data_IF_151136355138
#
_entry.id   IF_151136355138
#
_cell.length_a   1.000
_cell.length_b   1.000
_cell.length_c   1.000
_cell.angle_alpha   90.00
_cell.angle_beta   90.00
_cell.angle_gamma   90.00
#
_symmetry.space_group_name_H-M   'P 1'
#
loop_
_entity.id
_entity.type
_entity.pdbx_description
1 polymer ?
#
# COMPACT_ATOMS: atom_id res chain seq x y z
N UNK A 1 33.26 54.73 -65.81
CA UNK A 1 32.16 55.00 -65.25
C UNK A 1 31.27 55.51 -63.73
N UNK A 2 30.61 56.33 -64.16
CA UNK A 2 30.10 57.18 -62.41
C UNK A 2 30.13 56.30 -61.33
N UNK A 3 30.65 57.19 -60.17
CA UNK A 3 30.28 57.27 -59.00
C UNK A 3 28.53 57.18 -58.83
N UNK A 4 27.84 56.84 -56.98
CA UNK A 4 28.49 57.35 -56.23
C UNK A 4 27.57 56.50 -54.74
N UNK A 5 28.01 56.24 -53.77
CA UNK A 5 26.80 57.00 -52.65
C UNK A 5 26.87 56.31 -51.43
N UNK A 6 27.46 55.75 -50.56
CA UNK A 6 27.46 56.26 -48.68
C UNK A 6 25.58 56.37 -48.25
N UNK A 7 24.57 56.44 -47.35
CA UNK A 7 25.43 55.80 -45.87
C UNK A 7 24.26 55.61 -45.00
N UNK A 8 24.79 54.85 -43.88
CA UNK A 8 24.10 55.57 -42.14
C UNK A 8 24.81 54.97 -41.15
N UNK A 9 25.73 55.45 -40.52
CA UNK A 9 25.07 56.75 -39.52
C UNK A 9 24.32 56.19 -37.98
N UNK A 10 24.33 55.95 -37.25
CA UNK A 10 24.49 56.63 -35.55
C UNK A 10 24.67 55.98 -34.49
N UNK A 11 25.90 55.71 -33.94
CA UNK A 11 26.15 55.98 -32.86
C UNK A 11 25.20 56.33 -31.84
N UNK A 12 24.69 56.06 -30.47
CA UNK A 12 25.11 56.39 -29.27
C UNK A 12 24.97 55.02 -27.83
N UNK A 13 25.77 54.78 -27.28
CA UNK A 13 26.34 55.23 -26.49
C UNK A 13 25.62 55.80 -24.52
N UNK A 14 26.68 54.78 -23.67
CA UNK A 14 26.17 55.40 -21.86
C UNK A 14 24.90 54.32 -21.47
N UNK A 15 25.14 54.18 -20.24
CA UNK A 15 25.75 54.44 -19.02
C UNK A 15 25.23 53.37 -17.71
N UNK A 16 26.39 53.62 -17.26
CA UNK A 16 26.10 53.05 -16.09
C UNK A 16 25.61 52.08 -14.42
N UNK A 17 26.52 50.80 -14.46
CA UNK A 17 26.40 50.27 -13.13
C UNK A 17 25.32 51.22 -11.93
N UNK A 18 24.81 50.08 -11.46
CA UNK A 18 24.32 50.44 -10.02
C UNK A 18 23.68 49.02 -9.65
N UNK A 19 25.62 48.72 -8.38
CA UNK A 19 25.05 48.13 -7.44
C UNK A 19 23.78 48.33 -6.39
N UNK A 20 23.15 47.47 -6.40
CA UNK A 20 22.16 47.15 -5.39
C UNK A 20 22.04 46.07 -4.30
N UNK A 21 21.73 46.01 -3.13
CA UNK A 21 21.87 45.31 -1.86
C UNK A 21 21.39 44.30 -1.48
N UNK A 22 21.50 42.86 -1.43
CA UNK A 22 20.65 41.40 -1.35
C UNK A 22 20.00 42.14 0.16
N UNK A 23 18.54 41.60 -0.19
CA UNK A 23 17.70 41.88 0.68
C UNK A 23 17.61 39.88 1.17
N UNK A 24 18.23 39.85 2.73
CA UNK A 24 17.98 38.58 2.83
C UNK A 24 15.93 38.73 3.44
N UNK A 25 15.53 38.27 3.19
CA UNK A 25 13.85 37.77 3.60
C UNK A 25 14.22 36.28 4.15
N UNK A 26 14.39 36.58 5.78
CA UNK A 26 14.08 35.47 6.29
C UNK A 26 12.87 35.02 7.05
N UNK A 27 12.53 33.74 6.50
CA UNK A 27 11.04 32.84 6.11
C UNK A 27 11.57 32.28 7.86
N UNK A 28 10.43 32.64 8.52
CA UNK A 28 10.62 32.60 10.31
C UNK A 28 9.67 31.08 9.77
N UNK A 29 9.89 29.78 9.81
CA UNK A 29 9.13 28.57 9.64
C UNK A 29 8.52 28.74 11.30
N UNK A 30 7.67 28.73 11.61
CA UNK A 30 6.91 28.31 12.93
C UNK A 30 6.22 27.35 12.74
N UNK A 31 6.94 26.11 13.11
CA UNK A 31 6.95 24.45 12.79
C UNK A 31 5.88 24.13 14.23
N UNK A 32 4.69 24.78 14.45
CA UNK A 32 4.16 24.28 15.47
C UNK A 32 4.07 22.70 15.33
N UNK A 33 4.67 22.04 16.58
CA UNK A 33 4.64 20.32 16.85
C UNK A 33 3.10 20.44 17.71
N UNK A 34 2.51 20.13 16.71
CA UNK A 34 1.02 19.52 17.20
C UNK A 34 1.84 18.08 17.70
N UNK A 35 2.11 18.16 18.58
CA UNK A 35 1.87 16.61 19.11
C UNK A 35 0.79 15.47 19.44
N UNK A 36 -0.10 15.32 18.35
CA UNK A 36 -1.29 14.51 17.69
C UNK A 36 -1.08 13.46 18.99
N UNK A 37 -1.20 13.40 19.98
CA UNK A 37 -1.61 11.92 21.10
C UNK A 37 -1.81 10.97 20.01
N UNK A 38 -0.57 9.75 20.01
CA UNK A 38 -0.72 8.69 19.26
C UNK A 38 -2.06 7.61 19.63
N UNK A 39 -3.45 7.91 19.45
CA UNK A 39 -4.36 7.38 19.45
C UNK A 39 -3.86 6.49 18.67
N UNK A 40 -4.13 4.96 18.92
CA UNK A 40 -3.98 3.90 18.40
C UNK A 40 -5.52 3.77 17.40
N UNK A 41 -4.62 3.98 16.34
CA UNK A 41 -6.13 4.06 14.70
C UNK A 41 -6.42 2.60 14.48
N UNK A 42 -7.62 2.22 14.76
CA UNK A 42 -7.93 1.03 13.89
C UNK A 42 -7.08 0.49 12.56
N UNK A 43 -6.08 -0.37 12.70
CA UNK A 43 -5.23 -0.54 11.50
C UNK A 43 -6.40 -0.42 10.01
N UNK A 44 -7.14 -0.93 9.79
CA UNK A 44 -8.04 -0.41 8.44
C UNK A 44 -8.24 0.49 7.91
N UNK A 45 -8.14 1.56 9.34
CA UNK A 45 -7.87 3.23 8.34
C UNK A 45 -6.96 3.28 8.05
N UNK A 46 -5.52 3.10 7.97
CA UNK A 46 -4.11 3.51 7.89
C UNK A 46 -4.37 3.64 6.66
N UNK A 47 -3.51 4.20 6.02
CA UNK A 47 -3.17 4.34 4.49
C UNK A 47 -2.28 3.27 3.97
N UNK A 48 -1.14 3.45 4.78
CA UNK A 48 -0.34 2.16 4.46
C UNK A 48 -1.14 1.10 4.21
N UNK A 49 -1.47 0.91 5.16
CA UNK A 49 -2.18 -0.74 5.49
C UNK A 49 -3.35 -1.08 4.23
N UNK A 50 -4.00 0.35 3.69
CA UNK A 50 -4.94 0.25 2.74
C UNK A 50 -4.62 -0.14 1.13
N UNK A 51 -2.85 0.14 1.47
CA UNK A 51 -1.87 0.39 0.01
C UNK A 51 -1.65 -1.16 -0.01
N UNK A 52 -0.89 -1.89 1.36
CA UNK A 52 -0.57 -2.96 1.46
C UNK A 52 -1.41 -4.25 1.05
N UNK A 53 -2.87 -3.64 1.83
CA UNK A 53 -3.96 -4.57 1.55
C UNK A 53 -4.07 -4.83 0.35
N UNK A 54 -3.33 -4.65 -0.77
CA UNK A 54 -3.55 -4.51 -2.70
C UNK A 54 -2.69 -5.76 -2.65
N UNK A 55 -3.04 -7.19 -3.30
CA UNK A 55 -2.54 -7.93 -3.57
C UNK A 55 -1.27 -7.48 -4.56
N UNK A 56 -1.57 -6.84 -5.30
CA UNK A 56 -0.17 -6.13 -6.43
C UNK A 56 1.33 -5.49 -5.85
N UNK A 57 0.41 -4.99 -4.67
CA UNK A 57 1.64 -3.75 -3.86
C UNK A 57 2.10 -4.47 -2.81
N UNK A 58 1.29 -5.72 -2.10
CA UNK A 58 1.77 -6.45 -0.91
C UNK A 58 2.78 -6.59 -0.82
N UNK A 59 3.68 -7.54 -1.65
CA UNK A 59 4.95 -8.34 -2.02
C UNK A 59 6.01 -6.93 -1.71
N UNK A 60 6.06 -5.79 -2.68
CA UNK A 60 6.84 -4.60 -2.28
C UNK A 60 6.75 -3.94 -1.32
N UNK A 61 5.86 -4.08 -0.56
CA UNK A 61 5.51 -3.22 0.93
C UNK A 61 6.20 -4.30 1.85
N UNK A 62 6.54 -5.31 1.34
CA UNK A 62 7.50 -6.03 2.87
C UNK A 62 6.49 -7.52 3.09
N UNK A 63 5.48 -7.22 2.98
CA UNK A 63 4.24 -8.16 3.20
C UNK A 63 4.05 -9.62 2.24
N UNK A 64 3.74 -10.75 2.68
CA UNK A 64 3.22 -12.31 2.11
C UNK A 64 1.78 -12.76 1.79
N UNK A 65 1.23 -11.80 1.59
CA UNK A 65 -0.06 -12.18 1.59
C UNK A 65 -0.07 -13.23 0.15
N UNK A 66 0.66 -12.70 -0.48
CA UNK A 66 0.21 -13.74 -2.22
C UNK A 66 0.72 -14.67 -1.63
N UNK A 67 1.40 -15.61 -0.71
CA UNK A 67 1.25 -16.58 0.07
C UNK A 67 -0.29 -17.55 -0.01
N UNK A 68 -1.09 -16.84 -0.09
CA UNK A 68 -2.50 -17.27 0.39
C UNK A 68 -3.54 -16.53 -0.64
N UNK A 69 -3.34 -16.57 -1.75
CA UNK A 69 -3.78 -16.17 -2.84
C UNK A 69 -3.63 -16.69 -4.52
N UNK A 70 -4.45 -17.97 -4.78
CA UNK A 70 -3.88 -18.99 -5.96
C UNK A 70 -4.14 -18.22 -7.36
N UNK A 71 -3.35 -18.24 -7.57
CA UNK A 71 -2.95 -17.56 -8.79
C UNK A 71 -1.84 -16.47 -8.89
N UNK A 72 -1.99 -16.00 -7.42
CA UNK A 72 -0.67 -14.72 -7.36
C UNK A 72 0.85 -15.32 -6.98
N UNK A 73 1.48 -14.64 -7.47
CA UNK A 73 3.00 -14.81 -7.08
C UNK A 73 3.82 -14.47 -5.65
N UNK A 74 3.94 -15.26 -5.06
CA UNK A 74 4.50 -15.57 -3.94
C UNK A 74 5.90 -13.90 -4.04
N UNK A 75 5.91 -13.20 -2.67
CA UNK A 75 7.44 -13.02 -2.49
C UNK A 75 8.41 -14.02 -3.38
N UNK A 76 9.77 -13.43 -3.31
CA UNK A 76 11.56 -14.71 -3.58
C UNK A 76 11.45 -14.96 -2.28
N UNK A 77 11.81 -16.18 -2.60
CA UNK A 77 12.02 -17.23 -1.54
C UNK A 77 10.77 -18.04 -0.41
N UNK A 78 9.68 -17.13 -0.41
CA UNK A 78 8.45 -18.03 -0.30
C UNK A 78 7.45 -18.76 -0.88
N UNK A 79 6.90 -19.33 -0.54
CA UNK A 79 6.17 -20.70 -1.14
C UNK A 79 4.73 -20.48 -0.91
N UNK A 80 3.54 -21.01 -2.01
CA UNK A 80 2.12 -21.49 -1.43
C UNK A 80 2.36 -22.86 -0.95
N UNK A 81 3.20 -23.27 -0.82
CA UNK A 81 3.13 -25.04 -0.34
C UNK A 81 2.53 -24.98 0.97
N UNK A 82 1.66 -25.67 1.38
CA UNK A 82 1.14 -26.12 3.18
C UNK A 82 0.60 -24.91 3.23
N UNK A 83 0.01 -24.17 2.13
CA UNK A 83 -0.65 -23.00 2.75
C UNK A 83 -2.46 -23.11 2.57
N UNK A 84 -3.00 -22.25 3.24
CA UNK A 84 -4.26 -22.15 3.05
C UNK A 84 -4.69 -20.78 1.94
N UNK A 85 -5.27 -21.43 1.04
CA UNK A 85 -5.34 -19.91 -0.13
C UNK A 85 -6.47 -19.58 -0.81
N UNK A 86 -7.00 -18.18 -0.36
CA UNK A 86 -8.11 -17.09 -1.18
C UNK A 86 -8.63 -18.36 -2.65
N UNK A 87 -9.56 -18.44 -3.37
CA UNK A 87 -9.52 -19.07 -4.65
C UNK A 87 -9.10 -18.26 -5.89
N UNK A 88 -9.25 -16.87 -6.10
CA UNK A 88 -8.49 -16.05 -6.57
C UNK A 88 -8.29 -14.87 -6.38
N UNK A 89 -7.50 -13.52 -6.53
CA UNK A 89 -7.47 -12.62 -6.04
C UNK A 89 -8.34 -11.59 -6.01
N UNK A 90 -9.70 -11.49 -6.96
CA UNK A 90 -10.85 -11.23 -7.02
C UNK A 90 -11.61 -11.25 -5.59
N UNK A 91 -11.51 -13.03 -4.94
CA UNK A 91 -12.18 -13.06 -4.12
C UNK A 91 -11.24 -12.72 -2.93
N UNK A 92 -10.33 -12.09 -2.35
CA UNK A 92 -9.58 -11.32 -1.41
C UNK A 92 -9.78 -9.92 -1.83
N UNK A 93 -9.75 -9.26 -3.22
CA UNK A 93 -10.05 -8.05 -3.28
C UNK A 93 -11.51 -7.89 -2.75
N UNK A 94 -12.56 -8.37 -3.35
CA UNK A 94 -13.96 -8.46 -2.51
C UNK A 94 -14.01 -8.24 -1.56
N UNK A 95 -13.43 -9.22 -0.63
CA UNK A 95 -13.07 -9.28 1.24
C UNK A 95 -12.40 -8.44 1.45
N UNK A 96 -10.92 -7.87 1.37
CA UNK A 96 -10.45 -6.82 1.51
C UNK A 96 -11.40 -5.58 1.69
N UNK A 97 -12.16 -5.09 0.67
CA UNK A 97 -13.02 -3.86 -0.23
C UNK A 97 -14.04 -3.77 1.20
N UNK A 98 -14.60 -4.55 1.50
CA UNK A 98 -15.74 -4.70 2.51
C UNK A 98 -15.43 -4.73 3.93
N UNK A 99 -14.08 -5.70 3.82
CA UNK A 99 -13.69 -5.29 5.15
C UNK A 99 -13.11 -3.63 5.87
N UNK A 100 -12.13 -3.38 4.64
CA UNK A 100 -12.22 -1.53 4.72
C UNK A 100 -13.50 -0.29 4.90
N UNK A 101 -14.60 -0.98 4.40
CA UNK A 101 -15.95 -0.28 4.27
C UNK A 101 -16.36 -0.38 5.18
N UNK A 102 -16.59 0.72 6.28
CA UNK A 102 -17.43 0.48 7.81
C UNK A 102 -18.62 0.54 7.27
N UNK A 103 -19.60 0.34 6.11
CA UNK A 103 -20.90 0.37 5.50
C UNK A 103 -21.02 -1.29 5.44
N UNK A 104 -19.96 -2.34 5.28
CA UNK A 104 -19.96 -3.14 5.12
C UNK A 104 -19.31 -4.17 6.41
N UNK A 105 -18.43 -3.60 6.91
CA UNK A 105 -17.64 -4.11 8.26
C UNK A 105 -17.88 -3.50 9.07
N UNK A 106 -19.49 -4.06 10.06
CA UNK A 106 -19.74 -3.49 11.65
C UNK A 106 -19.09 -3.78 12.58
N UNK A 107 -17.55 -4.69 12.58
CA UNK A 107 -17.52 -5.01 13.74
C UNK A 107 -16.21 -4.06 14.12
N UNK A 108 -15.79 -4.63 15.50
CA UNK A 108 -14.51 -4.09 15.76
C UNK A 108 -13.22 -4.16 15.32
N UNK A 109 -12.97 -3.41 14.63
CA UNK A 109 -11.43 -3.32 13.57
C UNK A 109 -10.50 -2.99 14.72
N UNK A 110 -9.18 -4.08 14.60
CA UNK A 110 -8.21 -3.97 15.82
C UNK A 110 -6.91 -2.74 15.26
N UNK A 111 -6.83 -2.55 16.57
CA UNK A 111 -6.22 -1.07 16.65
C UNK A 111 -4.29 -1.48 16.31
N UNK A 112 -4.09 -1.06 15.50
CA UNK A 112 -2.48 -0.76 15.02
C UNK A 112 -1.75 -0.43 16.73
N UNK A 113 -0.81 -1.04 17.14
CA UNK A 113 -0.45 -0.70 18.04
C UNK A 113 0.78 -1.67 18.14
N UNK A 114 2.03 -0.76 19.12
CA UNK A 114 3.25 -1.50 19.40
C UNK A 114 4.12 -2.32 17.46
N UNK A 115 4.62 -3.33 17.45
CA UNK A 115 4.91 -4.20 16.51
C UNK A 115 4.03 -4.79 15.42
N UNK A 116 3.00 -5.61 16.17
CA UNK A 116 2.60 -6.24 15.45
C UNK A 116 0.98 -6.33 15.98
N UNK A 117 -0.24 -6.83 15.43
CA UNK A 117 -1.29 -6.10 15.74
C UNK A 117 -2.15 -7.69 14.66
N UNK A 118 -3.28 -8.46 15.41
CA UNK A 118 -3.61 -9.47 14.75
C UNK A 118 -5.30 -9.39 14.67
N UNK A 119 -6.06 -9.98 13.85
CA UNK A 119 -7.47 -9.80 13.86
C UNK A 119 -7.96 -11.23 12.94
N UNK A 120 -8.56 -11.68 13.86
CA UNK A 120 -9.85 -13.20 13.17
C UNK A 120 -11.45 -12.08 12.62
N UNK A 121 -11.56 -12.61 11.60
CA UNK A 121 -13.10 -12.12 11.22
C UNK A 121 -13.79 -13.15 10.72
N UNK A 122 -14.70 -13.20 11.13
CA UNK A 122 -15.77 -14.56 10.40
C UNK A 122 -16.14 -13.58 9.06
N UNK A 123 -16.64 -15.04 8.05
CA UNK A 123 -16.78 -13.99 6.58
C UNK A 123 -18.26 -13.85 6.90
N UNK A 124 -19.24 -14.10 7.70
CA UNK A 124 -20.04 -13.69 7.94
C UNK A 124 -20.19 -11.83 8.18
N UNK A 125 -19.49 -11.75 8.56
CA UNK A 125 -19.39 -10.51 9.57
C UNK A 125 -18.96 -9.34 7.99
N UNK A 126 -18.24 -9.76 7.43
CA UNK A 126 -17.66 -8.76 5.91
C UNK A 126 -19.04 -9.47 4.88
N UNK A 127 -18.82 -10.73 4.90
CA UNK A 127 -19.58 -10.68 3.34
C UNK A 127 -20.78 -11.26 3.17
N UNK A 128 -21.39 -11.30 4.46
CA UNK A 128 -22.84 -11.70 4.91
C UNK A 128 -22.69 -13.14 4.16
N UNK A 129 -21.80 -13.90 4.07
CA UNK A 129 -21.70 -15.53 3.50
C UNK A 129 -21.50 -16.42 5.13
N UNK A 130 -21.68 -17.36 4.82
CA UNK A 130 -21.66 -18.60 6.03
C UNK A 130 -20.06 -19.10 5.49
N UNK A 131 -19.47 -19.13 4.63
CA UNK A 131 -17.99 -19.54 4.24
C UNK A 131 -17.75 -19.04 2.42
N UNK A 132 -16.70 -18.83 2.69
CA UNK A 132 -15.92 -18.26 1.03
C UNK A 132 -15.25 -20.19 0.74
N UNK A 133 -14.87 -19.94 -0.61
CA UNK A 133 -14.39 -21.21 -1.31
C UNK A 133 -12.82 -20.51 -1.10
N UNK A 134 -11.98 -22.34 -1.36
CA UNK A 134 -10.50 -21.78 -1.05
C UNK A 134 -9.56 -23.36 -1.34
N UNK A 135 -8.67 -22.93 -1.37
CA UNK A 135 -7.77 -24.07 -1.64
C UNK A 135 -7.01 -24.52 -0.22
N UNK A 136 -6.36 -25.70 -0.40
CA UNK A 136 -5.19 -26.03 0.76
C UNK A 136 -3.89 -26.91 -0.02
N UNK A 137 -3.49 -25.92 -0.47
CA UNK A 137 -2.33 -25.84 -1.74
C UNK A 137 -1.28 -27.20 -0.69
N UNK A 138 -0.88 -28.53 -1.42
CA UNK A 138 0.07 -29.37 -1.21
C UNK A 138 0.95 -29.39 -1.79
N UNK A 139 1.25 -28.65 -3.16
CA UNK A 139 2.65 -28.92 -4.05
C UNK A 139 2.71 -27.41 -4.33
N UNK A 140 3.72 -26.81 -4.59
CA UNK A 140 4.02 -25.65 -5.74
C UNK A 140 5.24 -26.00 -6.53
N UNK A 141 5.20 -24.94 -7.40
CA UNK A 141 6.09 -24.69 -8.80
C UNK A 141 7.78 -24.53 -7.85
N UNK A 142 9.25 -24.26 -8.58
CA UNK A 142 9.94 -23.84 -7.99
C UNK A 142 10.36 -21.99 -7.88
N UNK A 143 8.84 -21.21 -8.03
CA UNK A 143 8.43 -19.88 -8.08
C UNK A 143 7.50 -19.96 -6.37
N UNK A 144 7.14 -21.28 -6.35
CA UNK A 144 6.36 -21.10 -5.29
C UNK A 144 4.43 -21.00 -5.32
N UNK A 145 4.19 -20.94 -6.81
CA UNK A 145 2.94 -20.74 -7.18
C UNK A 145 2.62 -22.36 -7.01
N UNK A 146 1.56 -22.35 -6.62
CA UNK A 146 0.15 -23.55 -6.27
C UNK A 146 0.47 -24.62 -7.44
N UNK A 147 0.62 -25.32 -7.22
CA UNK A 147 0.79 -26.49 -8.61
C UNK A 147 -0.64 -27.79 -7.93
N UNK A 148 -0.58 -28.00 -6.66
CA UNK A 148 -1.23 -29.53 -6.26
C UNK A 148 -2.05 -28.19 -5.10
N UNK A 149 -3.37 -28.89 -5.36
CA UNK A 149 -4.31 -28.28 -4.41
C UNK A 149 -5.75 -29.16 -4.07
N UNK A 150 -6.21 -29.04 -3.09
CA UNK A 150 -7.57 -29.39 -2.35
C UNK A 150 -8.42 -28.16 -2.11
N UNK A 151 -9.99 -28.33 -2.71
CA UNK A 151 -10.61 -27.56 -2.95
C UNK A 151 -11.50 -27.54 -1.21
N UNK A 152 -11.77 -26.38 -0.47
CA UNK A 152 -12.22 -26.13 1.03
C UNK A 152 -13.23 -25.09 0.94
N UNK A 153 -13.99 -24.71 2.20
CA UNK A 153 -14.49 -23.46 2.46
C UNK A 153 -13.79 -23.47 3.92
N UNK A 154 -14.21 -22.14 4.03
CA UNK A 154 -13.70 -21.14 5.07
C UNK A 154 -14.58 -20.09 5.52
N UNK A 155 -14.57 -20.22 7.46
CA UNK A 155 -15.17 -19.80 7.96
C UNK A 155 -15.21 -17.68 8.37
N UNK A 156 -13.52 -17.88 8.49
CA UNK A 156 -12.68 -16.92 9.15
C UNK A 156 -11.72 -16.59 8.07
N UNK A 157 -11.38 -15.22 8.36
CA UNK A 157 -10.33 -14.58 7.67
C UNK A 157 -9.51 -13.87 9.09
N UNK A 158 -7.75 -14.54 8.96
CA UNK A 158 -6.97 -14.22 9.68
C UNK A 158 -6.52 -12.97 8.81
N UNK A 159 -6.23 -11.69 9.49
CA UNK A 159 -5.68 -10.53 9.07
C UNK A 159 -4.39 -10.58 10.30
N UNK A 160 -3.30 -10.10 10.05
CA UNK A 160 -2.33 -10.09 10.41
C UNK A 160 -1.30 -8.82 9.84
N UNK A 161 -1.58 -7.68 10.83
CA UNK A 161 -0.44 -6.64 10.53
C UNK A 161 0.79 -6.21 11.35
N UNK A 162 1.59 -5.68 11.21
CA UNK A 162 2.83 -5.35 11.24
C UNK A 162 3.50 -4.27 10.67
N UNK A 163 4.75 -3.64 11.91
CA UNK A 163 5.78 -2.34 11.21
C UNK A 163 6.72 -3.23 10.24
N UNK A 164 6.73 -2.42 9.42
CA UNK A 164 7.68 -2.81 8.23
C UNK A 164 8.42 -1.56 7.55
N UNK A 165 10.00 -1.48 7.48
CA UNK A 165 10.54 -0.49 7.55
C UNK A 165 9.99 0.92 7.54
N UNK A 166 9.40 0.70 9.34
CA UNK A 166 8.91 1.96 10.09
C UNK A 166 7.62 1.67 9.82
N UNK A 167 6.66 1.52 8.69
CA UNK A 167 4.93 1.69 8.24
C UNK A 167 4.38 0.64 8.60
N UNK A 168 3.08 0.69 9.46
CA UNK A 168 2.56 -0.62 9.30
C UNK A 168 2.04 -0.85 8.14
N UNK A 169 1.58 -2.09 7.79
CA UNK A 169 1.07 -2.53 6.65
C UNK A 169 0.45 -4.29 6.98
N UNK A 170 -0.55 -4.16 6.42
CA UNK A 170 -1.05 -5.57 6.40
C UNK A 170 0.07 -6.46 5.77
N UNK A 171 0.75 -7.36 6.66
CA UNK A 171 1.52 -8.42 6.38
C UNK A 171 1.07 -9.39 5.88
N UNK A 172 0.07 -10.06 5.95
CA UNK A 172 -0.81 -10.73 5.34
C UNK A 172 -2.35 -10.98 5.70
N UNK A 173 -3.11 -12.25 4.57
CA UNK A 173 -4.54 -12.66 5.24
C UNK A 173 -4.96 -13.70 4.67
N UNK A 174 -5.37 -14.56 5.13
CA UNK A 174 -5.53 -16.05 4.87
C UNK A 174 -6.95 -16.86 5.41
N UNK A 175 -7.65 -17.67 4.21
CA UNK A 175 -8.83 -18.18 4.93
C UNK A 175 -8.25 -19.36 6.18
N UNK A 176 -9.20 -19.17 7.28
CA UNK A 176 -8.88 -20.65 8.26
C UNK A 176 -10.30 -20.84 8.69
N UNK A 177 -10.79 -21.63 9.39
CA UNK A 177 -11.93 -22.11 10.15
C UNK A 177 -11.51 -21.93 11.77
#
# INVERSE_FOLDING_TARGET
MKTPQKPSIRRTAAARRRTAPPLLAAIVLATGLYSAGAQAEACRAMASVQQSGISANNNAAGGHLNQHIFGATPPAGLSQATKTLFSSVEEYTGFWNNYLNPDKYKGDAVNCSGSDARQKVTVYSVLKKDKIGGFNCTAANAQGVCTTKTSSQYSNIQLDFKVVGGQWILLTAYPTN
#
